data_IF_923215235780
#
_entry.id   IF_923215235780
#
_cell.length_a   1.000
_cell.length_b   1.000
_cell.length_c   1.000
_cell.angle_alpha   90.00
_cell.angle_beta   90.00
_cell.angle_gamma   90.00
#
_symmetry.space_group_name_H-M   'P 1'
#
loop_
_entity.id
_entity.type
_entity.pdbx_description
1 polymer ?
#
# COMPACT_ATOMS: atom_id res chain seq x y z
N UNK A 1 -23.17 7.53 18.86
CA UNK A 1 -22.43 8.50 17.74
C UNK A 1 -20.81 8.37 17.85
N UNK A 2 -20.02 8.62 19.09
CA UNK A 2 -18.65 8.52 18.76
C UNK A 2 -18.32 6.90 18.03
N UNK A 3 -18.64 5.88 18.54
CA UNK A 3 -18.23 4.77 18.04
C UNK A 3 -18.57 4.62 16.45
N UNK A 4 -19.20 5.28 15.94
CA UNK A 4 -19.25 4.98 14.33
C UNK A 4 -17.88 6.20 13.64
N UNK A 5 -17.82 7.07 14.02
CA UNK A 5 -16.53 7.76 13.68
C UNK A 5 -15.41 6.82 13.89
N UNK A 6 -14.84 6.04 14.93
CA UNK A 6 -14.20 5.72 15.18
C UNK A 6 -13.77 4.58 14.34
N UNK A 7 -14.98 3.75 13.98
CA UNK A 7 -14.86 2.50 12.76
C UNK A 7 -14.53 3.15 11.69
N UNK A 8 -14.74 4.07 11.10
CA UNK A 8 -14.44 5.18 10.09
C UNK A 8 -13.29 5.56 9.68
N UNK A 9 -13.13 5.84 11.09
CA UNK A 9 -11.13 6.34 10.86
C UNK A 9 -10.64 5.12 10.65
N UNK A 10 -10.64 4.16 11.78
CA UNK A 10 -10.07 2.71 11.28
C UNK A 10 -10.10 2.09 10.10
N UNK A 11 -11.07 1.89 9.20
CA UNK A 11 -11.60 1.09 8.17
C UNK A 11 -10.38 2.24 6.93
N UNK A 12 -10.68 3.72 7.35
CA UNK A 12 -9.94 4.38 6.44
C UNK A 12 -8.09 3.79 6.62
N UNK A 13 -7.59 3.82 8.02
CA UNK A 13 -6.17 3.18 7.74
C UNK A 13 -5.79 2.32 7.52
N UNK A 14 -6.82 1.12 7.44
CA UNK A 14 -6.49 0.13 6.97
C UNK A 14 -6.38 0.31 5.37
N UNK A 15 -7.47 0.63 5.02
CA UNK A 15 -7.14 0.92 3.60
C UNK A 15 -6.07 1.66 2.52
N UNK A 16 -5.71 2.64 3.42
CA UNK A 16 -3.91 3.07 3.07
C UNK A 16 -2.89 1.93 3.34
N UNK A 17 -2.73 1.29 4.53
CA UNK A 17 -1.75 0.54 4.93
C UNK A 17 -2.18 -0.81 4.29
N UNK A 18 -2.96 -1.27 3.30
CA UNK A 18 -2.71 -2.75 2.83
C UNK A 18 -2.46 -1.69 1.56
N UNK A 19 -3.00 -0.35 1.28
CA UNK A 19 -2.64 0.11 -0.33
C UNK A 19 -0.96 0.03 -0.33
N UNK A 20 -0.23 0.27 0.48
CA UNK A 20 1.09 0.27 0.91
C UNK A 20 1.76 -0.93 0.91
N UNK A 21 1.05 -1.97 1.56
CA UNK A 21 1.69 -3.24 1.59
C UNK A 21 1.89 -4.15 -0.19
N UNK A 22 0.66 -3.90 -0.51
CA UNK A 22 0.50 -4.31 -1.90
C UNK A 22 1.51 -4.01 -2.55
N UNK A 23 2.15 -2.30 -2.96
CA UNK A 23 3.19 -2.04 -3.60
C UNK A 23 4.30 -2.36 -2.88
N UNK A 24 4.78 -2.42 -1.77
CA UNK A 24 6.23 -3.31 -1.42
C UNK A 24 6.05 -4.86 -1.56
N UNK A 25 5.20 -5.65 -1.68
CA UNK A 25 5.06 -6.99 -1.92
C UNK A 25 5.71 -7.23 -3.76
N UNK A 26 4.76 -6.27 -4.30
CA UNK A 26 5.26 -6.31 -5.78
C UNK A 26 7.00 -5.64 -6.08
N UNK A 27 7.42 -4.76 -5.29
CA UNK A 27 8.77 -4.57 -5.13
C UNK A 27 9.59 -5.75 -4.15
N UNK A 28 9.50 -6.27 -3.38
CA UNK A 28 10.07 -7.17 -3.15
C UNK A 28 9.92 -8.73 -3.83
N UNK A 29 9.22 -8.82 -4.68
CA UNK A 29 9.22 -10.18 -5.71
C UNK A 29 9.94 -9.66 -6.89
N UNK A 30 10.11 -8.24 -7.30
CA UNK A 30 11.10 -7.81 -7.87
C UNK A 30 12.32 -7.67 -7.73
N UNK A 31 13.07 -7.37 -6.69
CA UNK A 31 14.04 -7.27 -6.76
C UNK A 31 14.29 -8.94 -6.20
N UNK A 32 13.71 -10.16 -5.97
CA UNK A 32 14.08 -11.28 -6.02
C UNK A 32 14.38 -11.93 -7.08
N UNK A 33 13.17 -11.42 -8.22
CA UNK A 33 13.51 -11.52 -9.70
C UNK A 33 14.84 -11.18 -10.75
N UNK A 34 15.49 -10.31 -9.84
CA UNK A 34 16.88 -9.32 -10.58
C UNK A 34 15.44 -8.39 -11.58
N UNK A 35 14.22 -8.40 -11.71
CA UNK A 35 13.94 -6.98 -12.81
C UNK A 35 12.94 -6.10 -12.10
N UNK A 36 13.55 -4.94 -12.94
CA UNK A 36 12.37 -3.61 -12.28
C UNK A 36 11.03 -3.74 -11.91
N UNK A 37 11.21 -3.82 -10.52
CA UNK A 37 9.46 -4.07 -10.15
C UNK A 37 9.04 -2.95 -10.49
N UNK A 38 7.58 -2.17 -10.59
CA UNK A 38 6.69 -0.84 -11.00
C UNK A 38 7.73 -0.08 -10.53
N UNK A 39 8.16 0.63 -11.64
CA UNK A 39 8.80 1.88 -11.45
C UNK A 39 8.26 3.05 -12.50
N UNK A 40 7.00 2.80 -12.62
CA UNK A 40 6.58 3.52 -13.46
C UNK A 40 5.20 4.63 -13.12
N UNK A 41 4.42 3.55 -12.17
CA UNK A 41 3.15 4.33 -11.70
C UNK A 41 3.63 5.45 -10.54
N UNK A 42 3.66 6.51 -10.27
CA UNK A 42 4.26 8.03 -9.69
C UNK A 42 5.64 8.08 -9.81
N UNK A 43 6.08 8.92 -8.36
CA UNK A 43 7.77 9.03 -8.28
C UNK A 43 8.39 8.24 -7.61
N UNK A 44 8.83 7.29 -8.10
CA UNK A 44 9.46 5.89 -7.70
C UNK A 44 8.71 4.74 -7.04
N UNK A 45 7.20 4.74 -7.85
CA UNK A 45 6.44 3.55 -7.75
C UNK A 45 5.88 4.06 -5.96
N UNK A 46 5.24 5.20 -5.74
CA UNK A 46 3.94 5.56 -5.34
C UNK A 46 3.21 6.55 -6.08
#
# INVERSE_FOLDING_TARGET
MMFSFNFISISISLLISVAFYTILERKILSYIQMRKGPNKVGYKGI
#
